data_IF_508534931617
#
_entry.id   IF_508534931617
#
_cell.length_a   1.000
_cell.length_b   1.000
_cell.length_c   1.000
_cell.angle_alpha   90.00
_cell.angle_beta   90.00
_cell.angle_gamma   90.00
#
_symmetry.space_group_name_H-M   'P 1'
#
loop_
_entity.id
_entity.type
_entity.pdbx_description
1 polymer ?
#
# COMPACT_ATOMS: atom_id res chain seq x y z
N UNK A 1 -95.90 0.99 -16.51
CA UNK A 1 -94.20 0.74 -17.20
C UNK A 1 -93.39 -0.76 -16.48
N UNK A 2 -93.66 -1.77 -16.61
CA UNK A 2 -93.96 -2.11 -17.83
C UNK A 2 -92.49 -2.57 -18.36
N UNK A 3 -91.60 -3.45 -18.14
CA UNK A 3 -91.94 -5.38 -17.97
C UNK A 3 -91.03 -5.94 -17.41
N UNK A 4 -91.29 -7.46 -17.11
CA UNK A 4 -90.64 -8.61 -16.30
C UNK A 4 -89.14 -8.89 -17.79
N UNK A 5 -88.12 -9.68 -17.17
CA UNK A 5 -87.85 -10.82 -16.43
C UNK A 5 -86.51 -10.69 -17.02
N UNK A 6 -85.57 -12.08 -16.36
CA UNK A 6 -86.03 -13.49 -15.86
C UNK A 6 -84.88 -13.86 -14.69
N UNK A 7 -85.23 -14.32 -13.34
CA UNK A 7 -84.94 -15.38 -12.58
C UNK A 7 -83.36 -15.70 -12.05
N UNK A 8 -83.03 -16.43 -11.16
CA UNK A 8 -82.28 -17.26 -10.60
C UNK A 8 -80.59 -16.86 -10.36
N UNK A 9 -80.55 -16.44 -8.61
CA UNK A 9 -79.66 -17.06 -8.08
C UNK A 9 -78.05 -17.91 -7.95
N UNK A 10 -77.05 -17.38 -7.17
CA UNK A 10 -76.61 -18.64 -6.15
C UNK A 10 -76.03 -17.88 -5.13
N UNK A 11 -75.84 -18.91 -4.31
CA UNK A 11 -74.62 -18.57 -3.06
C UNK A 11 -73.81 -18.63 -3.22
N UNK A 12 -73.11 -17.54 -2.20
CA UNK A 12 -71.29 -18.14 -2.20
C UNK A 12 -70.71 -19.29 -1.22
N UNK A 13 -70.38 -20.00 -1.93
CA UNK A 13 -69.65 -21.22 -0.75
C UNK A 13 -68.29 -21.40 -1.20
N UNK A 14 -67.56 -21.06 0.22
CA UNK A 14 -66.11 -21.68 0.18
C UNK A 14 -65.62 -23.10 -0.46
N UNK A 15 -64.52 -22.73 -0.81
CA UNK A 15 -63.75 -24.88 -1.74
C UNK A 15 -62.45 -24.67 -1.87
N UNK A 16 -61.57 -24.85 -0.81
CA UNK A 16 -59.69 -24.53 -1.24
C UNK A 16 -59.23 -25.57 -2.31
N UNK A 17 -58.54 -25.59 -2.94
CA UNK A 17 -57.80 -26.20 -4.01
C UNK A 17 -57.42 -27.30 -3.41
N UNK A 18 -57.70 -28.84 -4.61
CA UNK A 18 -56.97 -29.74 -4.27
C UNK A 18 -55.76 -29.70 -5.44
N UNK A 19 -55.02 -30.94 -4.63
CA UNK A 19 -53.50 -31.03 -5.63
C UNK A 19 -54.04 -31.78 -6.72
N UNK A 20 -53.01 -31.31 -7.16
CA UNK A 20 -52.73 -31.60 -9.15
C UNK A 20 -51.43 -30.66 -9.74
N UNK A 21 -50.18 -31.14 -8.95
CA UNK A 21 -48.92 -30.85 -10.24
C UNK A 21 -47.82 -31.17 -9.67
N UNK A 22 -47.23 -32.24 -9.29
CA UNK A 22 -46.14 -32.72 -8.95
C UNK A 22 -44.59 -32.41 -9.99
N UNK A 23 -45.19 -32.66 -11.12
CA UNK A 23 -44.39 -32.92 -12.16
C UNK A 23 -43.75 -32.22 -12.80
N UNK A 24 -44.53 -30.37 -12.78
CA UNK A 24 -43.97 -29.44 -13.26
C UNK A 24 -42.31 -29.14 -12.67
N UNK A 25 -42.50 -29.37 -11.31
CA UNK A 25 -41.34 -28.77 -10.29
C UNK A 25 -40.01 -29.85 -10.67
N UNK A 26 -40.26 -31.07 -11.19
CA UNK A 26 -39.08 -32.00 -11.24
C UNK A 26 -38.32 -31.11 -12.05
N UNK A 27 -38.94 -31.42 -13.19
CA UNK A 27 -38.20 -30.85 -14.84
C UNK A 27 -37.27 -28.99 -14.41
N UNK A 28 -38.37 -28.58 -13.66
CA UNK A 28 -37.26 -27.41 -13.03
C UNK A 28 -36.47 -27.66 -12.58
N UNK A 29 -36.67 -28.79 -11.62
CA UNK A 29 -34.93 -28.85 -10.65
C UNK A 29 -34.12 -29.72 -11.39
N UNK A 30 -34.34 -30.51 -12.58
CA UNK A 30 -33.25 -31.17 -13.18
C UNK A 30 -32.59 -30.24 -14.26
N UNK A 31 -33.29 -28.99 -14.97
CA UNK A 31 -32.69 -27.93 -15.43
C UNK A 31 -32.16 -27.19 -14.63
N UNK A 32 -32.41 -26.68 -13.15
CA UNK A 32 -31.29 -25.54 -12.64
C UNK A 32 -30.31 -26.69 -11.96
N UNK A 33 -30.31 -27.93 -11.96
CA UNK A 33 -28.83 -29.24 -11.78
C UNK A 33 -27.73 -28.31 -12.93
N UNK A 34 -28.54 -28.27 -14.11
CA UNK A 34 -27.27 -28.30 -15.47
C UNK A 34 -27.01 -26.82 -15.31
N UNK A 35 -26.99 -25.81 -14.90
CA UNK A 35 -26.57 -24.36 -15.23
C UNK A 35 -25.49 -23.93 -14.23
N UNK A 36 -25.45 -25.23 -13.16
CA UNK A 36 -23.84 -25.01 -12.39
C UNK A 36 -22.92 -25.57 -12.57
N UNK A 37 -22.57 -25.62 -14.01
CA UNK A 37 -20.57 -25.61 -14.59
C UNK A 37 -20.21 -25.14 -13.23
N UNK A 38 -19.31 -25.58 -12.43
CA UNK A 38 -18.36 -24.82 -11.77
C UNK A 38 -17.37 -24.04 -12.17
N UNK A 39 -17.24 -23.23 -12.27
CA UNK A 39 -16.21 -22.16 -13.44
C UNK A 39 -14.94 -22.73 -12.90
N UNK A 40 -14.76 -24.06 -13.44
CA UNK A 40 -13.01 -24.38 -12.79
C UNK A 40 -12.30 -23.19 -12.61
N UNK A 41 -11.85 -22.94 -11.69
CA UNK A 41 -10.90 -21.61 -11.42
C UNK A 41 -9.56 -22.15 -11.90
N UNK A 42 -8.86 -21.25 -12.89
CA UNK A 42 -7.55 -21.80 -12.99
C UNK A 42 -6.62 -22.27 -12.64
N UNK A 43 -6.47 -23.50 -12.22
CA UNK A 43 -5.12 -24.10 -11.00
C UNK A 43 -3.95 -22.98 -11.84
N UNK A 44 -3.94 -22.97 -10.70
CA UNK A 44 -2.32 -22.22 -10.62
C UNK A 44 -0.89 -22.36 -11.48
N UNK A 45 -1.04 -22.08 -12.88
CA UNK A 45 0.43 -22.64 -13.31
C UNK A 45 2.01 -22.01 -13.00
N UNK A 46 1.74 -21.39 -11.96
CA UNK A 46 3.04 -20.75 -11.07
C UNK A 46 3.39 -21.41 -9.74
N UNK A 47 4.76 -22.37 -10.07
CA UNK A 47 5.09 -22.58 -8.84
C UNK A 47 6.15 -21.31 -7.48
N UNK A 48 6.47 -21.74 -6.41
CA UNK A 48 7.11 -20.88 -5.91
C UNK A 48 8.00 -20.19 -5.97
N UNK A 49 8.72 -21.16 -6.84
CA UNK A 49 10.04 -20.71 -7.52
C UNK A 49 10.01 -19.48 -8.96
N UNK A 50 8.43 -19.24 -9.06
CA UNK A 50 8.42 -18.52 -10.56
C UNK A 50 8.46 -16.83 -10.02
N UNK A 51 8.09 -16.65 -8.59
CA UNK A 51 7.97 -15.47 -8.18
C UNK A 51 9.20 -14.92 -7.32
N UNK A 52 9.54 -13.52 -8.36
CA UNK A 52 10.82 -12.97 -8.07
C UNK A 52 10.97 -11.56 -7.20
N UNK A 53 9.82 -11.00 -7.03
CA UNK A 53 9.94 -10.01 -6.19
C UNK A 53 8.73 -9.81 -5.08
N UNK A 54 9.34 -9.55 -4.25
CA UNK A 54 8.02 -9.16 -2.99
C UNK A 54 7.59 -7.60 -2.68
N UNK A 55 6.66 -7.71 -1.90
CA UNK A 55 5.84 -6.44 -1.94
C UNK A 55 5.21 -6.49 -0.47
N UNK A 56 5.66 -5.77 0.02
CA UNK A 56 5.24 -5.61 1.45
C UNK A 56 4.19 -4.61 1.30
N UNK A 57 3.20 -4.75 2.47
CA UNK A 57 2.23 -3.80 2.82
C UNK A 57 1.72 -3.56 4.68
N UNK A 58 1.81 -2.01 4.87
CA UNK A 58 1.49 -2.17 6.38
C UNK A 58 0.05 -2.43 6.71
N UNK A 59 -1.07 -1.75 5.64
CA UNK A 59 -2.37 -1.68 5.72
C UNK A 59 -3.13 -2.39 4.75
N UNK A 60 -4.58 -2.58 4.74
CA UNK A 60 -5.53 -3.27 4.16
C UNK A 60 -5.74 -2.06 2.87
N UNK A 61 -5.73 -0.34 3.23
CA UNK A 61 -5.53 0.00 1.52
C UNK A 61 -4.20 -0.12 1.05
N UNK A 62 -3.54 -0.34 1.26
CA UNK A 62 -2.26 -0.51 0.67
C UNK A 62 -2.50 -1.86 -0.22
N UNK A 63 -2.05 -2.74 0.69
CA UNK A 63 -2.48 -4.00 0.39
C UNK A 63 -3.31 -4.23 -1.25
N UNK A 64 -4.79 -3.17 -0.84
CA UNK A 64 -6.01 -3.61 -2.15
C UNK A 64 -5.51 -2.22 -2.96
N UNK A 65 -4.66 -1.18 -3.01
CA UNK A 65 -3.93 -0.43 -3.97
C UNK A 65 -3.14 -1.56 -4.74
N UNK A 66 -2.04 -2.03 -3.98
CA UNK A 66 -0.69 -2.93 -4.82
C UNK A 66 -1.88 -3.63 -5.79
N UNK A 67 -2.61 -4.85 -5.13
CA UNK A 67 -3.56 -6.09 -5.86
C UNK A 67 -4.20 -5.04 -6.85
N UNK A 68 -5.06 -3.65 -7.15
CA UNK A 68 -5.58 -2.95 -8.26
C UNK A 68 -4.44 -3.03 -9.43
N UNK A 69 -2.92 -2.76 -8.99
CA UNK A 69 -1.69 -2.62 -9.87
C UNK A 69 -1.33 -4.00 -10.55
N UNK A 70 -1.55 -5.06 -10.09
CA UNK A 70 -1.57 -5.98 -10.94
C UNK A 70 -2.00 -6.36 -12.52
N UNK A 71 -1.58 -6.48 -13.15
CA UNK A 71 -1.85 -6.66 -14.86
C UNK A 71 -2.56 -7.89 -14.62
N UNK A 72 -2.61 -9.20 -13.85
CA UNK A 72 -2.92 -10.30 -14.07
C UNK A 72 -3.04 -11.19 -12.18
N UNK A 73 -4.04 -11.76 -11.75
CA UNK A 73 -3.56 -12.05 -10.55
C UNK A 73 -3.96 -13.45 -10.97
N UNK A 74 -3.00 -14.55 -10.15
CA UNK A 74 -2.29 -15.16 -10.12
C UNK A 74 -3.35 -16.26 -9.42
N UNK A 75 -4.40 -17.50 -9.34
CA UNK A 75 -4.48 -18.46 -8.42
C UNK A 75 -3.59 -18.73 -7.24
N UNK A 76 -3.69 -19.16 -5.89
CA UNK A 76 -3.10 -19.24 -5.29
C UNK A 76 -3.16 -20.83 -4.05
N UNK A 77 -4.13 -21.26 -4.57
CA UNK A 77 -4.67 -22.86 -4.07
C UNK A 77 -3.42 -23.62 -3.55
N UNK A 78 -2.90 -23.85 -4.47
CA UNK A 78 -1.60 -24.82 -3.66
C UNK A 78 -0.46 -24.03 -2.93
N UNK A 79 -0.17 -22.57 -2.86
CA UNK A 79 0.85 -22.45 -1.57
C UNK A 79 -0.37 -22.11 -0.32
N UNK A 80 -1.43 -22.25 -0.48
CA UNK A 80 -2.04 -22.03 0.95
C UNK A 80 -1.91 -23.85 1.22
N UNK A 81 -2.46 -24.70 0.80
CA UNK A 81 -1.64 -26.00 1.13
C UNK A 81 -0.60 -25.82 1.45
N UNK A 82 0.80 -25.46 1.14
CA UNK A 82 2.22 -25.37 1.01
C UNK A 82 2.74 -25.03 2.36
N UNK A 83 1.84 -23.85 2.74
CA UNK A 83 2.26 -22.36 3.62
C UNK A 83 1.55 -23.03 5.09
N UNK A 84 2.57 -23.95 5.23
CA UNK A 84 2.68 -24.26 7.09
C UNK A 84 3.39 -22.60 7.91
N UNK A 85 3.62 -21.56 7.43
CA UNK A 85 3.80 -20.50 7.71
C UNK A 85 2.61 -19.63 7.99
N UNK A 86 1.25 -19.85 7.30
CA UNK A 86 0.57 -18.89 8.03
C UNK A 86 0.36 -17.29 7.15
N UNK A 87 1.54 -16.92 6.42
CA UNK A 87 1.10 -16.00 5.58
C UNK A 87 -0.02 -15.72 4.50
N UNK A 88 -0.93 -14.79 4.55
CA UNK A 88 -1.67 -14.56 3.90
C UNK A 88 -1.10 -13.60 2.56
N UNK A 89 -0.92 -14.45 1.29
CA UNK A 89 -0.41 -13.93 -0.05
C UNK A 89 -1.25 -13.29 -0.81
N UNK A 90 -0.75 -12.96 -2.03
CA UNK A 90 -1.63 -12.39 -3.42
C UNK A 90 -0.56 -12.68 -4.29
N UNK A 91 -0.65 -12.93 -5.16
CA UNK A 91 0.06 -13.73 -6.85
C UNK A 91 -0.48 -13.12 -7.40
N UNK A 92 0.89 -12.52 -8.35
CA UNK A 92 0.45 -11.70 -9.72
C UNK A 92 1.69 -11.30 -10.77
N UNK A 93 1.34 -10.76 -11.54
CA UNK A 93 2.31 -10.06 -12.77
C UNK A 93 1.92 -8.36 -12.72
N UNK A 94 3.26 -8.17 -12.44
CA UNK A 94 3.33 -6.70 -13.21
C UNK A 94 4.66 -6.48 -14.49
N UNK A 95 3.72 -6.38 -15.97
CA UNK A 95 4.90 -7.06 -17.15
C UNK A 95 5.20 -8.24 -17.00
N UNK A 96 6.77 -8.29 -16.89
CA UNK A 96 7.40 -9.54 -17.38
C UNK A 96 7.87 -9.72 -15.44
N UNK A 97 7.45 -9.60 -14.56
CA UNK A 97 7.73 -9.75 -13.07
C UNK A 97 6.49 -10.12 -12.25
N UNK A 98 6.59 -11.66 -12.05
CA UNK A 98 5.64 -12.13 -11.08
C UNK A 98 6.10 -11.83 -9.24
N UNK A 99 5.18 -11.51 -8.99
CA UNK A 99 5.04 -10.57 -8.02
C UNK A 99 4.40 -11.22 -6.75
N UNK A 100 4.56 -11.45 -5.76
CA UNK A 100 4.29 -11.61 -4.28
C UNK A 100 3.85 -10.76 -3.37
N UNK A 101 2.75 -10.29 -3.34
CA UNK A 101 1.84 -9.34 -2.53
C UNK A 101 1.46 -10.25 -1.47
N UNK A 102 1.98 -9.15 0.11
CA UNK A 102 1.92 -9.40 1.41
C UNK A 102 1.37 -8.36 2.54
N UNK A 103 0.62 -8.60 3.34
CA UNK A 103 0.36 -7.38 4.56
C UNK A 103 0.57 -8.02 6.03
N UNK A 104 1.14 -6.76 6.57
CA UNK A 104 1.21 -7.01 8.02
C UNK A 104 -0.19 -7.70 8.57
N UNK A 105 0.01 -8.07 9.91
CA UNK A 105 -1.40 -9.07 10.41
C UNK A 105 -1.80 -7.44 10.81
N UNK A 106 -3.59 -7.98 10.28
CA UNK A 106 -4.32 -6.74 11.03
C UNK A 106 -4.24 -6.15 12.66
N UNK A 107 -3.81 -4.85 12.83
CA UNK A 107 -3.32 -4.45 14.09
C UNK A 107 -1.89 -4.50 14.42
N UNK A 108 -1.30 -5.09 13.92
CA UNK A 108 0.11 -4.92 14.34
C UNK A 108 1.59 -4.67 13.25
N UNK A 109 1.15 -3.35 13.46
CA UNK A 109 2.33 -2.95 13.18
C UNK A 109 3.67 -2.55 13.13
N UNK A 110 4.94 -2.18 12.40
CA UNK A 110 6.05 -2.05 12.93
C UNK A 110 7.06 -2.89 12.30
N UNK A 111 8.28 -2.46 12.73
CA UNK A 111 9.39 -3.10 11.97
C UNK A 111 9.74 -4.58 12.51
N UNK A 112 9.60 -5.12 14.11
CA UNK A 112 9.82 -6.79 13.95
C UNK A 112 8.88 -7.26 13.05
N UNK A 113 7.13 -6.88 12.81
CA UNK A 113 6.21 -8.07 12.40
C UNK A 113 6.49 -7.76 10.58
N UNK A 114 6.73 -6.31 10.10
CA UNK A 114 7.57 -6.10 8.73
C UNK A 114 8.59 -7.70 8.34
N UNK A 115 10.19 -7.13 9.54
CA UNK A 115 11.44 -8.21 9.29
C UNK A 115 10.73 -9.82 9.44
N UNK A 116 9.64 -10.21 10.48
CA UNK A 116 8.98 -12.07 10.61
C UNK A 116 8.28 -12.24 9.56
N UNK A 117 7.58 -11.23 8.44
CA UNK A 117 6.90 -11.37 7.29
C UNK A 117 7.90 -11.18 6.43
N UNK A 118 8.59 -10.27 5.84
CA UNK A 118 9.32 -10.81 5.09
C UNK A 118 10.25 -12.12 5.16
N UNK A 119 11.17 -12.65 6.11
CA UNK A 119 11.40 -13.98 6.39
C UNK A 119 10.40 -15.17 5.69
N UNK A 120 9.09 -14.82 6.28
CA UNK A 120 8.80 -16.13 6.00
C UNK A 120 8.01 -16.11 4.60
N UNK A 121 7.74 -14.88 4.13
CA UNK A 121 8.02 -14.70 2.51
C UNK A 121 9.11 -15.44 1.91
N UNK A 122 10.12 -14.66 1.95
CA UNK A 122 11.68 -15.20 1.27
C UNK A 122 11.62 -16.92 1.30
N UNK A 123 11.18 -17.26 2.67
CA UNK A 123 11.04 -18.94 3.14
C UNK A 123 9.96 -19.62 1.95
N UNK A 124 8.95 -19.42 1.53
CA UNK A 124 7.80 -19.33 0.65
C UNK A 124 8.28 -19.58 -0.59
N UNK A 125 8.95 -18.50 -1.01
CA UNK A 125 9.64 -17.98 -2.00
C UNK A 125 10.67 -17.66 -2.47
N UNK A 126 11.56 -18.75 -2.58
CA UNK A 126 12.78 -18.28 -2.64
C UNK A 126 13.45 -18.06 -3.63
N UNK A 127 13.39 -17.75 -4.52
CA UNK A 127 13.50 -17.07 -5.99
C UNK A 127 13.81 -15.51 -5.76
N UNK A 128 12.95 -14.82 -4.77
CA UNK A 128 12.79 -13.26 -4.65
C UNK A 128 14.04 -13.17 -4.68
N UNK A 129 14.28 -11.78 -5.24
CA UNK A 129 15.83 -11.44 -5.61
C UNK A 129 15.36 -9.87 -4.70
N UNK A 130 14.63 -9.17 -4.59
CA UNK A 130 14.50 -7.87 -3.87
C UNK A 130 13.01 -7.88 -3.80
N UNK A 131 12.83 -6.72 -2.01
CA UNK A 131 11.49 -6.31 -1.91
C UNK A 131 11.28 -5.07 -2.32
N UNK A 132 9.85 -4.53 -2.19
CA UNK A 132 9.71 -3.49 -2.12
C UNK A 132 8.43 -3.19 -1.04
N UNK A 133 8.71 -2.18 0.07
CA UNK A 133 8.01 -1.67 1.22
C UNK A 133 6.68 -0.52 0.42
N UNK A 134 5.69 -0.67 -0.20
CA UNK A 134 5.17 0.11 -0.07
C UNK A 134 3.49 0.43 0.35
N UNK A 135 3.79 1.77 0.98
CA UNK A 135 2.73 2.28 1.55
C UNK A 135 2.50 3.65 1.98
N UNK A 136 1.88 3.90 2.66
CA UNK A 136 1.48 5.58 2.77
C UNK A 136 2.89 6.21 3.93
N UNK A 137 3.29 7.10 3.79
CA UNK A 137 3.91 8.46 4.87
C UNK A 137 3.17 9.77 5.18
N UNK A 138 3.92 10.04 6.26
CA UNK A 138 3.81 11.57 6.26
C UNK A 138 4.87 12.21 5.51
N UNK A 139 4.11 13.59 4.57
CA UNK A 139 4.94 14.21 4.52
C UNK A 139 5.78 15.33 5.07
N UNK A 140 7.27 15.65 4.97
CA UNK A 140 8.03 16.86 5.52
C UNK A 140 8.26 17.68 4.69
N UNK A 141 6.97 19.15 4.14
CA UNK A 141 7.24 20.26 3.48
C UNK A 141 7.92 21.34 4.33
N UNK A 142 9.21 21.16 4.58
CA UNK A 142 10.34 22.18 4.63
C UNK A 142 10.23 23.34 4.09
N UNK A 143 9.96 24.48 4.25
CA UNK A 143 10.08 25.64 3.25
C UNK A 143 10.74 25.93 2.49
N UNK A 144 11.28 25.30 1.28
CA UNK A 144 12.17 25.59 0.32
C UNK A 144 11.85 25.28 -1.46
N UNK A 145 11.25 26.13 -1.72
CA UNK A 145 10.60 26.45 -3.12
C UNK A 145 11.06 25.21 -3.66
N UNK A 146 12.19 24.29 -3.72
CA UNK A 146 12.74 22.89 -4.43
C UNK A 146 11.92 21.78 -3.79
N UNK A 147 11.14 21.63 -2.97
CA UNK A 147 10.63 20.79 -2.08
C UNK A 147 9.21 20.59 -1.35
N UNK A 148 8.28 21.30 -2.32
CA UNK A 148 6.89 21.48 -1.83
C UNK A 148 6.39 20.14 -2.39
N UNK A 149 6.51 19.27 -1.14
CA UNK A 149 5.95 18.03 -0.61
C UNK A 149 4.23 17.88 -0.31
N UNK A 150 3.32 17.45 -1.06
CA UNK A 150 2.05 17.63 -1.23
C UNK A 150 1.04 16.24 -0.80
N UNK A 151 -0.08 16.17 -0.29
CA UNK A 151 -0.69 15.08 -0.17
C UNK A 151 -1.31 14.74 -1.29
N UNK A 152 -1.30 12.92 -1.39
CA UNK A 152 -0.85 12.42 -2.43
C UNK A 152 0.35 12.22 -3.28
N UNK A 153 1.34 12.98 -3.11
CA UNK A 153 2.62 12.72 -3.48
C UNK A 153 3.18 11.49 -3.39
N UNK A 154 4.24 11.00 -4.20
CA UNK A 154 5.22 9.79 -3.92
C UNK A 154 6.44 10.38 -3.23
N UNK A 155 7.00 9.88 -2.17
CA UNK A 155 8.61 9.45 -1.82
C UNK A 155 8.85 8.63 -2.16
N UNK A 156 10.17 8.37 -3.11
CA UNK A 156 10.31 7.36 -3.28
C UNK A 156 12.65 7.71 -2.39
N UNK A 157 13.00 6.42 -1.56
CA UNK A 157 13.89 6.42 -1.04
C UNK A 157 15.00 6.23 -2.45
N UNK A 158 16.12 7.08 -2.10
CA UNK A 158 16.92 7.84 -2.57
C UNK A 158 18.45 7.57 -1.95
N UNK A 159 19.68 7.07 -2.58
CA UNK A 159 20.43 7.07 -1.92
C UNK A 159 21.15 8.21 -2.55
N UNK A 160 21.43 9.57 -1.33
CA UNK A 160 22.30 10.85 -1.78
C UNK A 160 22.87 11.14 -0.81
N UNK A 161 23.71 11.74 -1.07
CA UNK A 161 25.29 12.42 -0.07
C UNK A 161 25.37 11.73 1.19
N UNK A 162 25.58 10.59 1.17
CA UNK A 162 26.05 9.47 2.24
C UNK A 162 24.77 8.83 2.97
N UNK A 163 23.63 9.48 2.06
CA UNK A 163 22.82 8.77 3.09
C UNK A 163 22.14 7.42 2.23
N UNK A 164 22.15 6.43 2.99
CA UNK A 164 21.38 5.38 2.31
C UNK A 164 20.43 5.32 2.00
N UNK A 165 19.46 6.23 2.01
CA UNK A 165 17.89 6.19 1.46
C UNK A 165 16.69 6.10 2.74
N UNK A 166 16.89 5.63 3.30
CA UNK A 166 16.33 5.51 4.81
C UNK A 166 17.38 5.62 6.17
N UNK A 167 16.60 5.91 7.10
CA UNK A 167 17.36 6.37 8.10
C UNK A 167 16.38 6.13 9.21
N UNK A 168 16.84 5.03 9.99
CA UNK A 168 15.88 5.04 11.68
C UNK A 168 16.42 6.26 12.60
N UNK A 169 15.68 7.54 12.32
CA UNK A 169 15.58 8.45 13.34
C UNK A 169 15.82 8.57 15.12
N UNK A 170 14.86 7.49 14.88
CA UNK A 170 14.89 7.38 16.77
C UNK A 170 15.80 6.19 17.45
N UNK A 171 16.73 5.56 16.43
CA UNK A 171 17.67 4.49 17.08
C UNK A 171 19.27 5.30 17.10
N UNK A 172 19.76 5.43 18.66
CA UNK A 172 20.97 5.78 19.21
C UNK A 172 20.98 6.10 20.43
N UNK A 173 22.06 6.47 20.81
CA UNK A 173 22.25 6.61 22.39
C UNK A 173 21.96 8.07 22.66
N UNK A 174 21.71 7.91 24.16
CA UNK A 174 21.43 9.11 24.80
C UNK A 174 22.12 9.69 25.74
N UNK A 175 23.25 10.88 25.46
CA UNK A 175 24.41 11.06 26.05
C UNK A 175 24.31 12.53 27.13
N UNK A 176 24.56 12.57 28.00
CA UNK A 176 24.11 13.95 28.66
C UNK A 176 22.89 14.84 27.98
N UNK A 177 21.58 14.02 28.24
CA UNK A 177 20.49 14.62 27.62
C UNK A 177 20.54 15.07 25.69
N UNK A 178 21.48 14.60 25.59
CA UNK A 178 21.98 14.73 23.88
C UNK A 178 21.24 13.12 23.48
N UNK A 179 20.48 12.92 22.29
CA UNK A 179 20.18 11.44 21.67
C UNK A 179 21.12 12.22 19.98
N UNK A 180 22.29 11.24 20.15
CA UNK A 180 22.75 11.29 19.02
C UNK A 180 22.24 9.49 18.03
N UNK A 181 21.70 9.55 17.25
CA UNK A 181 21.44 8.70 15.71
C UNK A 181 22.69 7.89 15.68
N UNK A 182 22.70 6.47 15.81
CA UNK A 182 23.63 5.51 15.39
C UNK A 182 23.28 4.37 14.65
N UNK A 183 24.15 4.11 13.86
CA UNK A 183 23.95 2.92 13.05
C UNK A 183 23.67 3.62 11.36
N UNK A 184 23.78 2.78 10.52
CA UNK A 184 23.32 3.13 8.75
C UNK A 184 22.45 1.94 8.55
N UNK A 185 21.42 1.85 7.57
CA UNK A 185 20.44 0.53 7.07
C UNK A 185 21.23 0.62 5.80
N UNK A 186 21.18 -0.52 5.28
CA UNK A 186 21.58 -1.06 3.66
C UNK A 186 20.94 -0.46 2.99
N UNK A 187 21.90 -0.06 2.20
CA UNK A 187 21.19 0.68 0.90
C UNK A 187 19.88 -0.47 -0.28
N UNK A 188 19.62 -0.14 -0.86
CA UNK A 188 18.37 -0.40 -2.27
C UNK A 188 19.42 -1.13 -3.07
N UNK A 189 19.11 -2.37 -3.45
CA UNK A 189 19.59 -3.08 -4.31
C UNK A 189 20.02 -2.18 -5.55
N UNK A 190 21.30 -2.10 -6.25
CA UNK A 190 21.90 -1.58 -7.58
C UNK A 190 20.65 -1.45 -8.92
N UNK A 191 19.95 -2.84 -8.91
CA UNK A 191 18.80 -2.78 -9.90
C UNK A 191 17.85 -2.28 -10.03
N UNK A 192 17.01 -1.66 -8.45
CA UNK A 192 15.97 -1.02 -7.63
C UNK A 192 17.23 0.94 -7.84
N UNK A 193 18.08 1.00 -7.38
CA UNK A 193 18.83 2.29 -7.83
C UNK A 193 18.83 2.59 -9.04
N UNK A 194 19.16 1.94 -9.91
CA UNK A 194 19.24 2.11 -11.58
C UNK A 194 18.30 2.41 -12.39
N UNK A 195 17.28 1.62 -12.00
CA UNK A 195 15.96 1.86 -12.12
C UNK A 195 14.93 3.11 -11.91
N UNK A 196 15.21 3.86 -10.38
CA UNK A 196 14.88 4.73 -9.79
C UNK A 196 16.06 6.38 -11.02
N UNK A 197 17.25 5.83 -10.53
CA UNK A 197 17.91 7.05 -11.65
C UNK A 197 17.46 7.22 -12.82
N UNK A 198 16.79 5.66 -13.43
CA UNK A 198 16.09 6.39 -14.54
C UNK A 198 14.76 7.00 -14.92
N UNK A 199 13.88 6.47 -13.73
CA UNK A 199 12.95 6.89 -13.75
C UNK A 199 12.55 8.55 -13.45
N UNK A 200 13.82 9.25 -12.93
CA UNK A 200 13.53 10.69 -11.99
C UNK A 200 14.42 11.49 -13.46
N UNK A 201 15.93 10.75 -14.53
CA UNK A 201 15.76 11.36 -15.30
C UNK A 201 14.84 11.62 -16.52
N UNK A 202 13.33 10.62 -16.32
CA UNK A 202 12.21 10.34 -16.90
C UNK A 202 11.18 11.68 -16.51
N UNK A 203 11.60 11.88 -15.31
CA UNK A 203 10.64 12.59 -14.80
C UNK A 203 11.06 13.91 -15.14
N UNK A 204 12.64 14.52 -15.07
CA UNK A 204 12.84 15.53 -15.79
C UNK A 204 12.36 15.62 -16.96
N UNK A 205 12.10 14.89 -17.99
CA UNK A 205 11.44 15.42 -19.09
C UNK A 205 9.83 15.29 -19.51
N UNK A 206 9.20 14.48 -18.85
CA UNK A 206 7.83 13.96 -19.15
C UNK A 206 7.39 13.50 -17.60
N UNK A 207 6.16 14.00 -17.53
CA UNK A 207 5.29 13.42 -16.14
C UNK A 207 5.03 12.27 -16.25
N UNK A 208 5.13 11.85 -14.85
CA UNK A 208 5.29 10.33 -14.44
C UNK A 208 3.65 9.87 -14.82
N UNK A 209 3.86 8.64 -14.55
CA UNK A 209 2.67 7.47 -15.64
C UNK A 209 1.55 7.24 -13.80
N UNK A 210 2.22 7.96 -13.07
CA UNK A 210 1.59 7.30 -11.46
C UNK A 210 -0.22 7.92 -12.04
N UNK A 211 -0.76 9.27 -12.47
CA UNK A 211 -1.97 9.43 -12.32
C UNK A 211 -2.78 8.48 -13.78
N UNK A 212 -2.03 7.96 -14.50
CA UNK A 212 -2.59 6.95 -15.82
C UNK A 212 -2.36 5.40 -15.41
N UNK A 213 -1.54 5.01 -13.95
CA UNK A 213 -1.77 3.75 -13.65
C UNK A 213 -2.96 3.83 -12.36
N UNK A 214 -2.75 4.88 -11.64
CA UNK A 214 -4.09 5.07 -10.91
C UNK A 214 -5.29 5.19 -11.82
N UNK A 215 -5.70 5.81 -12.63
CA UNK A 215 -7.07 6.04 -13.87
C UNK A 215 -7.30 4.68 -14.10
N UNK A 216 -5.94 3.48 -15.04
CA UNK A 216 -6.40 2.90 -15.37
C UNK A 216 -6.69 1.62 -14.34
N UNK A 217 -6.22 1.66 -13.31
CA UNK A 217 -6.71 0.67 -12.14
C UNK A 217 -8.02 0.96 -11.14
N UNK A 218 -8.41 2.02 -11.04
CA UNK A 218 -9.81 2.95 -10.88
C UNK A 218 -11.07 2.30 -12.18
N UNK A 219 -10.48 2.01 -13.18
CA UNK A 219 -11.46 2.00 -14.38
C UNK A 219 -11.62 0.28 -14.26
N UNK A 220 -10.23 -0.36 -14.17
CA UNK A 220 -10.14 -2.08 -13.60
C UNK A 220 -11.27 -2.16 -12.53
N UNK A 221 -10.95 -1.35 -11.86
CA UNK A 221 -12.15 -2.23 -10.44
C UNK A 221 -12.50 -0.97 -9.88
N UNK A 222 -13.56 -0.43 -10.56
CA UNK A 222 -15.19 0.91 -10.23
C UNK A 222 -15.23 0.60 -8.80
N UNK A 223 -15.64 -0.62 -7.97
CA UNK A 223 -15.72 -0.25 -6.54
C UNK A 223 -14.56 0.07 -5.68
N UNK A 224 -13.38 0.58 -6.46
CA UNK A 224 -11.88 1.30 -5.54
C UNK A 224 -12.16 2.33 -5.77
N UNK A 225 -13.09 3.31 -7.14
CA UNK A 225 -13.41 5.00 -7.35
C UNK A 225 -14.09 5.54 -5.74
N UNK A 226 -14.61 5.12 -5.28
CA UNK A 226 -15.52 6.14 -3.59
C UNK A 226 -14.58 6.00 -2.74
N UNK A 227 -13.19 5.31 -2.98
CA UNK A 227 -12.49 4.93 -1.76
C UNK A 227 -10.68 5.68 -2.21
N UNK A 228 -10.39 5.17 -3.34
CA UNK A 228 -9.00 5.49 -4.04
C UNK A 228 -8.94 6.31 -5.08
N UNK A 229 -10.44 6.76 -5.44
CA UNK A 229 -10.08 8.48 -6.17
C UNK A 229 -9.88 9.71 -5.58
N UNK A 230 -9.18 10.65 -5.83
CA UNK A 230 -8.71 11.87 -5.14
C UNK A 230 -9.90 12.19 -4.39
N UNK A 231 -9.60 12.60 -2.80
CA UNK A 231 -10.66 13.06 -2.03
C UNK A 231 -10.89 14.18 -1.88
N UNK A 232 -12.11 14.68 -1.65
CA UNK A 232 -13.07 15.60 -1.60
C UNK A 232 -12.23 16.94 -0.43
N UNK A 233 -11.38 15.95 0.70
CA UNK A 233 -10.73 17.11 1.89
C UNK A 233 -9.76 17.75 0.65
N UNK A 234 -9.27 18.95 1.09
CA UNK A 234 -8.54 19.93 0.74
C UNK A 234 -6.87 19.24 0.97
N UNK A 235 -6.10 19.92 0.41
CA UNK A 235 -4.49 19.57 1.32
C UNK A 235 -4.27 20.91 1.68
N UNK A 236 -4.25 20.76 3.56
CA UNK A 236 -4.14 21.31 3.85
C UNK A 236 -2.77 21.63 4.99
N UNK A 237 -1.95 22.55 4.61
CA UNK A 237 -0.55 22.45 5.51
C UNK A 237 -0.64 23.40 6.61
N UNK A 238 -0.70 23.33 7.68
CA UNK A 238 -1.31 24.42 9.07
C UNK A 238 0.96 24.54 9.63
N UNK A 239 0.61 25.87 9.65
CA UNK A 239 2.55 26.37 10.17
C UNK A 239 2.79 25.58 11.63
N UNK A 240 4.00 25.01 11.41
CA UNK A 240 4.37 23.88 12.53
C UNK A 240 4.13 23.90 13.88
N UNK A 241 3.91 25.36 14.39
CA UNK A 241 3.42 25.57 15.73
C UNK A 241 2.24 25.84 16.46
N UNK A 242 0.89 25.26 14.82
CA UNK A 242 -0.06 25.25 15.27
C UNK A 242 -0.80 24.07 15.50
N UNK A 243 -1.21 24.08 16.96
CA UNK A 243 -2.23 22.36 17.17
C UNK A 243 -3.11 22.47 16.54
N UNK A 244 -4.01 20.87 16.06
CA UNK A 244 -5.43 20.88 16.22
C UNK A 244 -6.34 20.45 16.92
N UNK A 245 -7.05 21.66 17.20
CA UNK A 245 -7.85 21.83 18.13
C UNK A 245 -8.67 21.05 18.69
N UNK A 246 -9.28 19.96 18.09
CA UNK A 246 -9.85 18.78 18.65
C UNK A 246 -8.79 17.66 19.37
N UNK A 247 -7.62 17.93 19.62
CA UNK A 247 -6.89 17.11 20.60
C UNK A 247 -6.13 16.29 20.00
N UNK A 248 -4.97 14.60 20.15
CA UNK A 248 -4.90 13.46 19.21
C UNK A 248 -5.36 12.24 19.00
N UNK A 249 -5.47 11.89 18.17
CA UNK A 249 -6.93 10.59 18.34
C UNK A 249 -7.36 10.56 16.63
N UNK A 250 -7.63 9.52 15.97
CA UNK A 250 -8.44 9.35 14.75
C UNK A 250 -10.03 9.88 14.43
N UNK A 251 -10.13 9.61 13.11
CA UNK A 251 -11.32 10.29 12.86
C UNK A 251 -11.96 11.88 12.64
N UNK A 252 -10.49 12.60 12.90
CA UNK A 252 -10.62 13.67 12.60
C UNK A 252 -11.03 14.79 11.59
N UNK A 253 -11.82 16.01 11.24
CA UNK A 253 -10.68 17.12 10.29
C UNK A 253 -10.96 18.42 11.33
N UNK A 254 -10.46 19.09 10.15
CA UNK A 254 -9.63 20.51 9.89
C UNK A 254 -10.73 21.30 10.09
N UNK A 255 -12.30 20.95 10.64
CA UNK A 255 -13.08 21.80 9.48
C UNK A 255 -13.09 23.03 11.00
N UNK A 256 -12.77 23.00 12.37
CA UNK A 256 -12.77 23.46 13.12
C UNK A 256 -11.17 24.49 13.51
N UNK A 257 -10.19 23.84 12.17
CA UNK A 257 -9.00 24.88 12.98
C UNK A 257 -9.18 26.15 11.86
N UNK A 258 -8.35 27.28 12.31
CA UNK A 258 -8.37 28.48 12.18
C UNK A 258 -7.41 28.17 11.13
N UNK A 259 -8.45 29.04 9.86
CA UNK A 259 -7.34 28.83 8.74
C UNK A 259 -6.41 29.89 8.06
N UNK A 260 -6.41 30.47 9.15
CA UNK A 260 -5.46 32.16 9.07
C UNK A 260 -4.00 31.17 9.31
N UNK A 261 -3.71 30.10 9.82
CA UNK A 261 -2.51 29.21 10.50
C UNK A 261 -2.08 28.56 9.14
N UNK A 262 -2.58 28.60 7.71
CA UNK A 262 -2.42 27.79 6.76
C UNK A 262 -1.44 27.93 5.58
N UNK A 263 -0.16 27.59 5.84
CA UNK A 263 1.19 28.06 5.38
C UNK A 263 0.49 28.07 3.23
N UNK A 264 0.47 29.41 3.01
CA UNK A 264 0.54 29.98 1.75
C UNK A 264 1.82 29.11 0.55
N UNK A 265 0.96 28.89 -0.56
CA UNK A 265 1.78 27.93 -1.36
C UNK A 265 1.73 27.97 -2.80
N UNK A 266 2.45 28.08 -3.48
CA UNK A 266 1.70 28.57 -5.21
C UNK A 266 0.70 27.50 -5.78
N UNK A 267 0.55 27.56 -6.08
CA UNK A 267 -0.42 26.74 -7.14
C UNK A 267 0.33 25.76 -8.09
N UNK A 268 0.03 24.41 -8.12
CA UNK A 268 0.55 23.26 -9.52
C UNK A 268 0.12 23.45 -10.65
N UNK A 269 1.01 23.14 -11.51
CA UNK A 269 0.25 23.27 -12.87
C UNK A 269 -1.11 22.46 -13.00
N UNK A 270 -0.79 21.11 -12.12
CA UNK A 270 -2.24 20.12 -12.04
C UNK A 270 -2.37 19.99 -11.07
N UNK A 271 -3.10 18.77 -10.56
CA UNK A 271 -3.31 18.33 -9.46
C UNK A 271 -2.88 16.75 -9.38
N UNK A 272 -1.90 16.51 -10.25
CA UNK A 272 -1.32 14.93 -10.72
C UNK A 272 -0.11 14.46 -9.01
N UNK A 273 -0.06 13.29 -8.58
CA UNK A 273 0.81 13.02 -7.64
C UNK A 273 2.42 13.51 -8.59
N UNK A 274 2.86 14.48 -7.88
CA UNK A 274 4.39 14.45 -7.99
C UNK A 274 5.66 13.84 -7.10
N UNK A 275 6.66 12.92 -7.79
CA UNK A 275 7.23 11.75 -7.30
C UNK A 275 8.65 12.70 -6.65
N UNK A 276 8.79 12.29 -5.59
CA UNK A 276 10.12 13.39 -4.65
C UNK A 276 11.17 11.83 -4.82
N UNK A 277 12.10 12.10 -4.62
CA UNK A 277 13.43 11.26 -4.57
C UNK A 277 14.49 11.69 -3.37
N UNK A 278 14.35 10.85 -2.75
CA UNK A 278 15.47 11.43 -1.27
C UNK A 278 15.13 10.60 -0.50
N UNK A 279 15.41 11.15 1.52
CA UNK A 279 15.41 10.11 2.89
C UNK A 279 14.18 9.98 2.92
N UNK A 280 13.93 8.85 3.55
CA UNK A 280 12.91 8.47 4.14
C UNK A 280 12.82 8.08 5.92
N UNK A 281 12.61 8.51 6.42
CA UNK A 281 12.58 8.61 8.12
C UNK A 281 11.63 7.33 8.67
N UNK A 282 12.35 6.09 9.36
CA UNK A 282 11.85 5.25 9.86
C UNK A 282 11.81 5.03 11.89
N UNK A 283 11.05 4.84 11.83
CA UNK A 283 10.82 5.20 13.63
C UNK A 283 9.64 3.89 13.91
N UNK A 284 9.85 3.50 15.54
CA UNK A 284 8.38 2.52 16.60
C UNK A 284 7.52 3.24 16.43
N UNK A 285 7.47 4.79 16.59
CA UNK A 285 6.94 6.28 17.22
C UNK A 285 6.34 6.58 15.50
N UNK A 286 4.96 7.22 15.58
CA UNK A 286 4.07 7.80 14.45
C UNK A 286 4.67 9.12 15.24
N UNK A 287 5.33 9.98 14.03
CA UNK A 287 5.35 11.40 14.32
C UNK A 287 4.15 12.16 13.73
N UNK A 288 3.79 13.04 15.07
CA UNK A 288 2.87 13.96 14.71
C UNK A 288 3.12 14.90 15.99
N UNK A 289 4.28 15.91 15.83
CA UNK A 289 5.25 16.94 15.69
C UNK A 289 5.50 17.15 15.14
N UNK A 290 4.66 18.42 14.54
CA UNK A 290 5.44 19.25 13.52
C UNK A 290 6.97 19.98 13.31
N UNK A 291 7.16 20.53 15.02
CA UNK A 291 8.50 21.15 15.19
C UNK A 291 9.72 20.14 15.24
N UNK A 292 9.36 18.98 16.11
CA UNK A 292 10.05 17.96 15.81
C UNK A 292 10.31 17.04 14.15
N UNK A 293 9.26 17.20 13.49
CA UNK A 293 9.50 16.69 12.05
C UNK A 293 10.17 17.43 11.54
N UNK A 294 9.85 18.96 11.64
CA UNK A 294 10.70 19.93 11.14
C UNK A 294 12.27 20.03 11.29
N UNK A 295 12.46 19.84 12.65
CA UNK A 295 13.99 19.58 13.27
C UNK A 295 14.71 18.40 12.57
N UNK A 296 14.19 17.24 12.35
CA UNK A 296 15.13 16.24 12.20
C UNK A 296 14.51 16.27 10.09
N UNK A 297 13.71 16.98 9.99
CA UNK A 297 13.57 17.27 8.28
C UNK A 297 15.18 18.08 7.79
N UNK A 298 15.16 19.07 8.63
CA UNK A 298 16.27 20.33 8.06
C UNK A 298 17.48 19.55 9.14
N UNK A 299 18.07 18.85 9.50
CA UNK A 299 18.87 18.14 10.03
C UNK A 299 19.53 17.19 9.04
N UNK A 300 18.44 16.42 8.83
CA UNK A 300 19.25 14.90 7.75
C UNK A 300 18.65 15.14 6.48
N UNK A 301 17.72 16.53 5.88
CA UNK A 301 16.78 16.58 5.23
C UNK A 301 15.64 15.07 4.43
N UNK A 302 15.12 14.35 5.53
CA UNK A 302 14.38 13.75 5.29
C UNK A 302 12.85 14.43 4.24
N UNK A 303 12.40 13.60 3.66
CA UNK A 303 11.00 14.02 2.53
C UNK A 303 9.76 13.41 3.51
N UNK A 304 10.23 12.26 4.10
CA UNK A 304 8.53 11.66 4.61
C UNK A 304 8.89 10.76 5.78
N UNK A 305 8.35 10.65 6.77
CA UNK A 305 7.79 9.50 7.85
C UNK A 305 7.18 8.24 7.86
N UNK A 306 7.53 6.93 8.08
CA UNK A 306 6.92 5.97 8.20
C UNK A 306 7.30 5.21 9.82
N UNK A 307 6.70 3.79 9.49
CA UNK A 307 7.05 2.79 10.71
C UNK A 307 7.46 1.75 10.32
N UNK A 308 8.16 1.43 9.80
CA UNK A 308 8.14 -0.19 9.04
C UNK A 308 10.01 -0.48 8.14
N UNK A 309 9.96 0.45 7.69
CA UNK A 309 11.21 0.15 6.41
C UNK A 309 12.56 0.23 7.36
N UNK A 310 12.92 0.36 8.58
CA UNK A 310 14.26 -0.24 9.43
C UNK A 310 13.98 -1.44 9.71
N UNK A 311 13.08 -2.28 10.15
CA UNK A 311 13.01 -3.35 10.03
C UNK A 311 13.19 -4.26 8.98
N UNK A 312 12.98 -3.78 7.29
CA UNK A 312 12.79 -4.36 6.52
C UNK A 312 14.45 -4.27 5.69
N UNK A 313 14.97 -3.23 5.33
CA UNK A 313 16.26 -2.97 4.92
C UNK A 313 17.45 -3.92 5.13
N UNK A 314 17.39 -3.77 6.70
CA UNK A 314 18.87 -4.58 6.95
C UNK A 314 18.56 -6.07 6.50
N UNK A 315 17.14 -6.68 6.37
CA UNK A 315 16.61 -8.11 6.56
C UNK A 315 16.05 -8.27 5.22
N UNK A 316 15.73 -7.75 3.98
CA UNK A 316 15.66 -8.02 2.64
C UNK A 316 16.68 -6.75 1.97
N UNK A 317 17.08 -7.08 0.73
CA UNK A 317 17.51 -5.91 0.14
C UNK A 317 15.89 -5.50 -0.61
N UNK A 318 15.49 -4.08 -0.07
CA UNK A 318 14.63 -3.52 -0.44
C UNK A 318 14.95 -2.02 -1.08
N UNK A 319 13.39 -1.44 -1.88
CA UNK A 319 13.45 -0.12 -1.71
C UNK A 319 11.86 0.38 -1.23
N UNK A 320 11.93 1.56 -0.19
CA UNK A 320 10.69 2.20 0.29
C UNK A 320 10.34 3.36 -0.52
N UNK A 321 9.11 2.73 -0.94
CA UNK A 321 7.96 3.66 -1.39
C UNK A 321 6.70 3.91 -0.82
N UNK A 322 6.61 5.29 -0.32
CA UNK A 322 5.96 6.34 0.72
C UNK A 322 4.84 7.16 -0.24
N UNK A 323 3.46 6.68 -0.30
CA UNK A 323 2.48 7.74 -0.45
C UNK A 323 2.22 8.70 0.22
N UNK A 324 1.74 9.85 0.04
CA UNK A 324 2.14 11.03 1.40
C UNK A 324 0.57 10.81 1.97
N UNK A 325 0.15 10.84 2.80
CA UNK A 325 -1.25 10.67 3.13
C UNK A 325 -1.78 11.53 4.54
N UNK A 326 -0.42 12.76 4.75
CA UNK A 326 -0.46 13.46 6.15
C UNK A 326 0.76 14.17 6.03
N UNK A 327 0.73 15.47 7.70
CA UNK A 327 2.23 15.88 7.38
C UNK A 327 2.66 15.68 8.54
N UNK A 328 2.37 14.58 9.06
CA UNK A 328 3.69 14.10 10.15
C UNK A 328 3.16 14.95 11.62
N UNK A 329 2.08 15.88 11.86
CA UNK A 329 1.74 16.52 12.79
C UNK A 329 0.55 16.18 13.35
N UNK A 330 -0.53 17.40 14.03
CA UNK A 330 -1.09 17.02 15.15
C UNK A 330 -2.97 16.89 13.72
N UNK A 331 -2.67 17.66 13.00
CA UNK A 331 -3.97 17.11 11.76
C UNK A 331 -3.99 16.05 10.95
N UNK A 332 -2.72 15.28 11.06
CA UNK A 332 -3.14 13.75 10.60
C UNK A 332 -4.62 13.23 10.53
N UNK A 333 -5.11 12.82 9.49
CA UNK A 333 -6.34 12.10 9.60
C UNK A 333 -6.15 11.10 7.97
N UNK A 334 -7.52 10.57 8.29
CA UNK A 334 -7.27 9.15 7.08
C UNK A 334 -7.43 9.25 5.95
N UNK A 335 -8.25 10.52 5.75
CA UNK A 335 -8.92 11.44 4.23
C UNK A 335 -7.95 10.67 3.13
N UNK A 336 -7.05 10.96 2.83
CA UNK A 336 -6.03 10.86 2.13
C UNK A 336 -4.77 9.50 2.06
N UNK A 337 -5.47 8.54 2.74
CA UNK A 337 -4.74 7.19 3.25
C UNK A 337 -5.17 6.38 2.00
N UNK A 338 -5.55 6.53 1.54
CA UNK A 338 -6.44 5.35 0.15
C UNK A 338 -6.13 6.05 -1.21
N UNK A 339 -6.22 7.00 -1.43
CA UNK A 339 -5.33 7.89 -2.81
C UNK A 339 -3.96 7.74 -2.40
N UNK A 340 -3.14 8.41 -1.66
CA UNK A 340 -1.70 7.99 -1.38
C UNK A 340 -1.16 6.75 -1.20
N UNK A 341 -2.13 5.69 -0.93
CA UNK A 341 -1.80 4.00 -1.16
C UNK A 341 -1.46 3.55 -2.71
N UNK A 342 -2.78 4.24 -3.55
CA UNK A 342 -3.05 4.49 -5.16
C UNK A 342 -1.63 5.15 -5.59
N UNK A 343 -1.26 5.98 -5.25
CA UNK A 343 -0.03 6.70 -5.49
C UNK A 343 1.25 5.90 -5.33
N UNK A 344 1.45 5.38 -4.53
CA UNK A 344 2.32 4.96 -3.93
C UNK A 344 2.81 3.41 -4.73
N UNK A 345 1.48 3.01 -5.13
CA UNK A 345 1.50 1.60 -5.69
C UNK A 345 1.66 1.62 -7.38
N UNK A 346 1.03 3.01 -7.59
CA UNK A 346 1.45 3.35 -8.97
C UNK A 346 2.85 3.54 -9.35
N UNK A 347 3.31 4.16 -8.43
CA UNK A 347 4.67 4.42 -8.46
C UNK A 347 5.63 3.58 -8.73
N UNK A 348 5.32 2.23 -7.62
CA UNK A 348 5.49 0.99 -7.82
C UNK A 348 5.38 -0.25 -8.87
N UNK A 349 4.56 0.17 -9.39
CA UNK A 349 4.03 -0.53 -10.85
C UNK A 349 5.01 0.10 -12.10
N UNK A 350 5.31 1.88 -12.08
CA UNK A 350 6.57 2.21 -13.41
C UNK A 350 7.75 1.83 -13.16
N UNK A 351 8.16 1.70 -11.38
CA UNK A 351 9.70 1.35 -10.99
C UNK A 351 9.59 -0.41 -11.86
N UNK A 352 8.69 -1.16 -11.73
CA UNK A 352 8.83 -2.72 -12.42
C UNK A 352 8.43 -2.98 -13.38
N UNK A 353 8.05 -1.85 -14.44
CA UNK A 353 8.40 -1.47 -15.69
C UNK A 353 9.29 -1.04 -16.34
N UNK A 354 9.79 -0.26 -15.58
CA UNK A 354 11.59 0.33 -15.97
C UNK A 354 12.39 -0.88 -15.41
N UNK A 355 12.13 -1.57 -14.57
CA UNK A 355 13.31 -2.44 -14.63
C UNK A 355 13.70 -3.94 -15.08
N UNK A 356 14.83 -4.31 -16.33
CA UNK A 356 14.63 -5.32 -16.91
C UNK A 356 14.65 -6.47 -16.11
N UNK A 357 13.99 -7.22 -16.73
CA UNK A 357 13.56 -8.60 -16.48
C UNK A 357 14.89 -9.72 -16.36
N UNK A 358 15.91 -9.35 -17.20
CA UNK A 358 16.99 -10.16 -17.56
C UNK A 358 18.10 -9.65 -16.19
N UNK A 359 17.44 -8.20 -15.75
CA UNK A 359 18.99 -7.89 -14.42
C UNK A 359 18.64 -8.14 -12.70
N UNK A 360 16.96 -9.04 -12.84
CA UNK A 360 16.07 -9.47 -12.08
C UNK A 360 16.86 -10.83 -11.65
N UNK A 361 16.79 -11.71 -13.43
CA UNK A 361 17.56 -12.38 -12.90
C UNK A 361 19.22 -12.85 -12.63
N UNK A 362 19.82 -11.70 -13.16
CA UNK A 362 21.06 -11.71 -12.68
C UNK A 362 21.57 -11.53 -10.96
N UNK A 363 20.48 -10.75 -10.19
CA UNK A 363 20.63 -10.23 -9.06
C UNK A 363 20.57 -11.65 -8.27
N UNK A 364 21.66 -11.99 -6.92
CA UNK A 364 21.75 -13.19 -6.22
C UNK A 364 20.33 -13.57 -5.73
N UNK A 365 20.28 -14.47 -5.48
CA UNK A 365 18.85 -15.25 -4.83
C UNK A 365 19.32 -14.70 -3.03
N UNK A 366 18.93 -14.75 -2.47
CA UNK A 366 18.95 -14.43 -0.65
C UNK A 366 19.15 -15.87 -0.39
N UNK A 367 20.20 -15.66 0.56
CA UNK A 367 19.92 -16.86 1.97
C UNK A 367 19.79 -16.52 2.63
N UNK A 368 18.51 -17.35 3.39
CA UNK A 368 17.17 -16.79 4.04
C UNK A 368 18.21 -17.26 5.75
N UNK A 369 19.07 -18.44 5.33
CA UNK A 369 19.56 -18.83 6.57
C UNK A 369 20.83 -17.69 6.78
N UNK A 370 21.46 -17.21 6.24
CA UNK A 370 22.52 -16.46 6.49
C UNK A 370 21.66 -15.13 6.92
N UNK A 371 20.98 -14.68 6.28
CA UNK A 371 19.62 -13.31 7.03
C UNK A 371 19.16 -13.70 8.41
N UNK A 372 18.68 -15.30 9.22
CA UNK A 372 18.53 -15.81 10.01
C UNK A 372 19.32 -15.76 10.96
N UNK A 373 20.58 -16.12 10.44
CA UNK A 373 21.84 -15.95 11.63
C UNK A 373 22.62 -14.91 11.75
N UNK A 374 22.45 -13.74 10.83
CA UNK A 374 23.08 -12.40 11.25
C UNK A 374 21.74 -11.77 12.23
N UNK A 375 20.37 -12.01 12.46
CA UNK A 375 19.50 -11.67 13.21
C UNK A 375 19.27 -12.31 14.55
N UNK A 376 19.73 -13.42 14.68
CA UNK A 376 20.01 -13.82 15.27
C UNK A 376 21.33 -13.80 16.40
N UNK A 377 22.29 -13.26 16.02
CA UNK A 377 23.36 -12.91 16.33
C UNK A 377 23.20 -11.50 16.81
N UNK A 378 22.47 -10.57 16.28
CA UNK A 378 22.09 -9.11 17.26
C UNK A 378 21.34 -9.50 18.64
N UNK A 379 20.82 -10.21 18.54
CA UNK A 379 20.27 -10.60 19.78
C UNK A 379 21.49 -10.85 21.25
N UNK A 380 22.16 -11.84 20.35
CA UNK A 380 23.82 -12.03 21.60
C UNK A 380 24.60 -10.84 21.96
N UNK A 381 23.95 -9.97 21.20
CA UNK A 381 25.20 -8.54 21.59
C UNK A 381 24.00 -7.62 23.00
N UNK A 382 23.48 -8.20 23.69
CA UNK A 382 23.05 -7.61 24.85
C UNK A 382 23.63 -8.04 26.23
N UNK A 383 24.72 -8.28 26.41
CA UNK A 383 25.51 -8.39 27.33
C UNK A 383 26.29 -7.86 27.98
#
# INVERSE_FOLDING_TARGET
MEGEWLSDGCRLQLTGPRIGDADATLRSATAFRASQQEEIQPENQYGPEEYTVGWICALPSERAAARGMLDEIHADDHIQEVNNSGGAYTLGRIGKHNVVITGLPKGMPGKAQAAAIAINMMRTFPSIRFGLMVGIGGGAPINSEEKDIRLGDVVVSAVSHGSPGVVQYDFGKSENGVFKQVGTLNKPPPVLASAVQKLESHHEMEDSKVEEYMTKMLAKHPKMLKKYGRPMANDCLFEAGYLHQAGAGPGRSCKNCDMSYLVSRDDRDDSSPQVHYGLIGSADNVMRDALKRDLFAMEKGILCYEMEAAGLMDNIPCLVIRGIADYSDSHKNDAWQAYASAAAAAYAKELLLAVPASQVKSTPTLDVDEICRKIGNIDGLSK
#
